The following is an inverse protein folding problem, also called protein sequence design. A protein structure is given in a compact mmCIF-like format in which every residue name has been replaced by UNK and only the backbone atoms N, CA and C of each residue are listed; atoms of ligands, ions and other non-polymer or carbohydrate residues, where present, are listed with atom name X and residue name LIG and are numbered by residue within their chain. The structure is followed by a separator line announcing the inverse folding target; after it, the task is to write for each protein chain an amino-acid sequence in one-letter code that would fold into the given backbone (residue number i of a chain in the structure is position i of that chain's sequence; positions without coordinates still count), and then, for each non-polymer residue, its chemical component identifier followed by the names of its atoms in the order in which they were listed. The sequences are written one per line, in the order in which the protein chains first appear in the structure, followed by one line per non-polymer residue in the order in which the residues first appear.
data_IF_462999851881
#
_entry.id   IF_462999851881
#
_cell.length_a   1.000
_cell.length_b   1.000
_cell.length_c   1.000
_cell.angle_alpha   90.00
_cell.angle_beta   90.00
_cell.angle_gamma   90.00
#
_symmetry.space_group_name_H-M   'P 1'
#
loop_
_entity.id
_entity.type
_entity.pdbx_description
1 polymer ?
#
# COMPACT_ATOMS: atom_id res chain seq x y z
N UNK A 1 -18.46 -10.85 -8.37
CA UNK A 1 -17.37 -10.05 -7.02
C UNK A 1 -16.75 -11.37 -6.44
N UNK A 2 -15.80 -11.70 -6.47
CA UNK A 2 -15.25 -12.97 -6.02
C UNK A 2 -14.77 -12.84 -4.76
N UNK A 3 -14.87 -13.53 -4.11
CA UNK A 3 -15.16 -13.58 -2.04
C UNK A 3 -13.85 -13.91 -1.99
N UNK A 4 -12.78 -13.13 -1.32
CA UNK A 4 -11.31 -13.41 -1.02
C UNK A 4 -11.25 -14.38 0.30
N UNK A 5 -12.48 -15.75 0.50
CA UNK A 5 -12.03 -16.49 1.69
C UNK A 5 -10.75 -17.35 1.24
N UNK A 6 -10.47 -17.56 0.56
CA UNK A 6 -9.42 -18.52 -0.18
C UNK A 6 -7.93 -18.04 -0.17
N UNK A 7 -7.52 -18.83 0.20
CA UNK A 7 -6.24 -18.21 0.11
C UNK A 7 -5.69 -18.06 -1.71
N UNK A 8 -6.04 -18.52 -2.17
CA UNK A 8 -5.86 -18.71 -3.95
C UNK A 8 -7.03 -17.47 -4.37
N UNK A 9 -7.80 -17.41 -3.92
CA UNK A 9 -8.61 -15.87 -4.46
C UNK A 9 -8.31 -14.66 -3.92
N UNK A 10 -6.86 -14.98 -2.44
CA UNK A 10 -6.11 -13.60 -2.40
C UNK A 10 -4.84 -13.08 -3.13
N UNK A 11 -4.60 -14.60 -3.60
CA UNK A 11 -3.47 -14.38 -4.32
C UNK A 11 -3.81 -14.02 -6.00
N UNK A 12 -4.97 -14.46 -6.45
CA UNK A 12 -5.67 -13.99 -7.45
C UNK A 12 -5.79 -12.48 -8.09
N UNK A 13 -6.42 -11.96 -6.74
CA UNK A 13 -6.88 -10.85 -6.40
C UNK A 13 -6.00 -9.86 -6.20
N UNK A 14 -4.88 -10.67 -5.29
CA UNK A 14 -3.33 -9.31 -5.37
C UNK A 14 -3.01 -9.56 -6.60
N UNK A 15 -2.35 -10.22 -7.57
CA UNK A 15 -2.24 -10.44 -9.02
C UNK A 15 0.26 -9.86 -8.88
N UNK A 16 -0.16 -8.99 -9.72
CA UNK A 16 0.98 -8.20 -9.86
C UNK A 16 1.20 -7.48 -8.91
N UNK A 17 -0.03 -7.13 -8.29
CA UNK A 17 -0.24 -5.56 -7.09
C UNK A 17 0.61 -5.89 -5.91
N UNK A 18 1.75 -4.53 -5.34
CA UNK A 18 2.50 -4.93 -4.41
C UNK A 18 1.91 -4.79 -3.08
N UNK A 19 0.38 -4.95 -3.31
CA UNK A 19 -0.86 -4.79 -2.09
C UNK A 19 -2.04 -4.90 -2.56
N UNK A 20 -3.01 -5.67 -1.44
CA UNK A 20 -4.37 -5.59 -1.85
C UNK A 20 -5.38 -5.61 -0.63
N UNK A 21 -6.25 -4.97 -0.44
CA UNK A 21 -7.04 -4.63 0.42
C UNK A 21 -8.02 -5.93 0.84
N UNK A 22 -8.27 -6.61 1.82
CA UNK A 22 -9.43 -7.74 2.24
C UNK A 22 -10.40 -6.98 2.58
N UNK A 23 -11.70 -7.50 2.24
CA UNK A 23 -12.48 -6.70 2.91
C UNK A 23 -12.82 -7.54 4.57
N UNK A 24 -13.09 -6.11 5.41
CA UNK A 24 -13.25 -6.71 6.81
C UNK A 24 -11.98 -6.97 7.35
N UNK A 25 -11.23 -7.37 6.86
CA UNK A 25 -9.65 -8.10 7.07
C UNK A 25 -8.50 -7.30 7.44
N UNK A 26 -8.58 -6.17 6.60
CA UNK A 26 -7.30 -5.39 6.44
C UNK A 26 -6.67 -5.44 5.57
N UNK A 27 -5.21 -5.49 4.88
CA UNK A 27 -4.63 -5.53 3.80
C UNK A 27 -3.65 -6.95 3.61
N UNK A 28 -3.52 -6.95 2.73
CA UNK A 28 -1.83 -7.88 2.34
C UNK A 28 -1.16 -7.09 1.40
N UNK A 29 -0.04 -7.28 1.67
CA UNK A 29 1.43 -6.95 0.90
C UNK A 29 2.68 -7.99 0.77
N UNK A 30 2.77 -7.99 -0.69
CA UNK A 30 4.24 -9.08 -1.18
C UNK A 30 4.97 -8.33 -1.84
N UNK A 31 6.53 -8.74 -1.42
CA UNK A 31 7.76 -8.17 -1.72
C UNK A 31 8.65 -9.48 -1.80
N UNK A 32 10.21 -9.07 -3.05
CA UNK A 32 11.29 -10.09 -2.63
C UNK A 32 12.11 -10.25 -1.24
N UNK A 33 12.20 -8.88 -1.03
CA UNK A 33 12.36 -8.18 0.80
C UNK A 33 10.95 -7.92 1.31
N UNK A 34 11.72 -7.77 3.06
CA UNK A 34 10.79 -7.18 3.91
C UNK A 34 10.33 -6.21 3.57
N UNK A 35 11.12 -4.87 2.98
CA UNK A 35 11.32 -3.83 3.10
C UNK A 35 10.33 -3.62 2.06
N UNK A 36 10.87 -4.38 0.62
CA UNK A 36 9.88 -4.73 -0.79
C UNK A 36 8.12 -4.91 0.01
N UNK A 37 7.83 -5.52 1.09
CA UNK A 37 6.77 -6.24 1.58
C UNK A 37 5.86 -5.20 2.32
N UNK A 38 6.88 -4.31 3.38
CA UNK A 38 6.36 -3.59 4.70
C UNK A 38 5.95 -1.78 3.83
N UNK A 39 6.88 -1.51 2.85
CA UNK A 39 6.76 -0.30 2.59
C UNK A 39 5.05 -0.28 1.84
N UNK A 40 4.96 -1.12 0.69
CA UNK A 40 4.20 -0.80 0.10
C UNK A 40 2.46 -1.30 0.94
N UNK A 41 2.75 -2.11 2.00
CA UNK A 41 1.60 -1.87 3.09
C UNK A 41 1.47 -0.44 3.54
N UNK A 42 2.39 0.17 4.24
CA UNK A 42 2.71 1.95 4.82
C UNK A 42 2.30 2.31 4.17
N UNK A 43 2.17 2.33 2.77
CA UNK A 43 1.94 3.46 1.64
C UNK A 43 0.38 2.95 1.00
N UNK A 44 -0.04 2.16 1.39
CA UNK A 44 -1.60 1.86 1.14
C UNK A 44 -2.31 2.42 2.60
N UNK A 45 -2.07 1.83 3.32
CA UNK A 45 -2.47 2.53 4.92
C UNK A 45 -2.82 3.63 4.74
N UNK A 46 -1.39 4.75 4.56
CA UNK A 46 -1.58 6.61 4.44
C UNK A 46 -2.68 6.57 3.29
N UNK A 47 -2.59 6.04 2.10
CA UNK A 47 -3.44 6.30 1.20
C UNK A 47 -4.89 6.46 1.86
N UNK A 48 -5.38 4.94 2.03
CA UNK A 48 -6.44 5.06 2.75
C UNK A 48 -7.14 5.83 3.65
N UNK A 49 -5.84 6.46 4.56
CA UNK A 49 -6.19 7.03 5.87
C UNK A 49 -6.59 8.92 4.78
N UNK A 50 -5.31 9.00 4.06
CA UNK A 50 -5.62 10.39 3.02
C UNK A 50 -7.21 10.37 2.47
N UNK A 51 -7.62 9.23 1.85
CA UNK A 51 -8.75 9.25 1.45
C UNK A 51 -9.95 9.73 2.07
N UNK A 52 -9.83 8.49 3.41
CA UNK A 52 -10.86 8.91 4.24
C UNK A 52 -11.15 10.21 4.94
N UNK A 53 -9.71 10.93 5.24
CA UNK A 53 -9.88 12.67 5.38
C UNK A 53 -10.71 13.43 4.26
N UNK A 54 -9.97 12.85 3.39
CA UNK A 54 -10.69 13.92 2.31
C UNK A 54 -12.34 13.41 2.14
N UNK A 55 -12.82 12.23 2.25
CA UNK A 55 -14.26 12.34 1.99
C UNK A 55 -14.74 12.64 3.26
N UNK A 56 -14.23 12.73 4.33
CA UNK A 56 -14.41 13.72 5.85
C UNK A 56 -15.12 14.76 5.35
N UNK A 57 -13.95 15.62 4.42
CA UNK A 57 -13.85 17.15 4.32
C UNK A 57 -15.02 17.57 2.89
N UNK A 58 -15.96 16.26 2.50
CA UNK A 58 -16.86 16.54 1.76
C UNK A 58 -16.19 15.53 -0.20
N UNK A 59 -17.01 15.54 -0.42
CA UNK A 59 -17.30 15.08 -1.83
C UNK A 59 -15.46 15.26 -2.47
N UNK A 60 -15.03 14.38 -2.78
CA UNK A 60 -13.81 14.20 -3.43
C UNK A 60 -14.17 14.96 -5.02
N UNK A 61 -13.39 15.81 -5.20
CA UNK A 61 -13.32 16.51 -6.21
C UNK A 61 -12.98 15.96 -7.60
N UNK A 62 -11.24 15.35 -7.14
CA UNK A 62 -10.75 14.76 -8.56
C UNK A 62 -9.43 14.04 -7.87
N UNK A 63 -9.02 12.78 -8.73
CA UNK A 63 -8.34 12.09 -8.82
C UNK A 63 -7.61 11.46 -10.27
N UNK A 64 -6.44 11.21 -9.96
CA UNK A 64 -6.04 10.33 -11.26
C UNK A 64 -6.64 9.45 -11.88
N UNK A 65 -6.97 9.68 -13.26
CA UNK A 65 -6.98 8.75 -13.89
C UNK A 65 -6.25 6.93 -13.64
N UNK A 66 -6.57 6.28 -13.94
CA UNK A 66 -6.22 4.61 -13.89
C UNK A 66 -4.32 4.63 -15.11
N UNK A 67 -4.63 5.55 -15.71
CA UNK A 67 -3.33 5.32 -16.77
C UNK A 67 -2.15 6.53 -16.28
N UNK A 68 -2.13 7.47 -15.65
CA UNK A 68 -1.89 8.66 -14.96
C UNK A 68 -1.81 8.17 -13.21
N UNK A 69 -2.13 7.63 -12.65
CA UNK A 69 -1.35 6.72 -11.31
C UNK A 69 -0.94 5.93 -11.31
N UNK A 70 -0.78 4.85 -12.76
CA UNK A 70 -0.01 3.99 -13.15
C UNK A 70 1.65 4.36 -13.68
N UNK A 71 1.74 5.71 -14.35
CA UNK A 71 2.94 6.56 -14.51
C UNK A 71 3.02 7.39 -13.18
N UNK A 72 2.74 7.64 -12.48
CA UNK A 72 2.67 8.20 -11.01
C UNK A 72 3.68 7.30 -10.37
N UNK A 73 2.89 6.06 -10.04
CA UNK A 73 3.78 4.51 -9.80
C UNK A 73 4.64 4.19 -9.65
N UNK A 74 5.14 4.39 -11.28
CA UNK A 74 6.54 3.70 -11.82
C UNK A 74 7.63 5.13 -11.84
N UNK A 75 7.47 6.17 -11.31
CA UNK A 75 7.97 7.04 -11.36
C UNK A 75 8.56 7.37 -9.40
N UNK A 76 7.51 7.14 -8.82
CA UNK A 76 7.40 7.43 -7.18
C UNK A 76 7.52 6.53 -6.68
N UNK A 77 7.62 5.14 -7.47
CA UNK A 77 8.02 4.44 -6.20
C UNK A 77 8.88 2.84 -6.46
N UNK A 78 10.43 3.86 -7.18
CA UNK A 78 11.65 2.72 -7.56
C UNK A 78 11.75 1.74 -5.98
N UNK A 79 12.87 1.05 -6.27
CA UNK A 79 12.74 0.35 -5.19
C UNK A 79 14.27 0.91 -4.09
N UNK A 80 15.04 2.06 -4.93
CA UNK A 80 15.72 2.73 -3.95
C UNK A 80 15.05 3.48 -2.78
N UNK A 81 14.33 4.48 -3.32
CA UNK A 81 13.47 5.11 -2.44
C UNK A 81 12.44 4.74 -1.00
N UNK A 82 11.82 3.25 -1.27
CA UNK A 82 11.30 2.83 -0.55
C UNK A 82 12.50 1.83 0.48
N UNK A 83 13.32 1.51 -0.06
CA UNK A 83 14.54 0.65 0.85
C UNK A 83 14.82 2.11 1.72
N UNK A 84 15.15 3.14 1.30
CA UNK A 84 15.61 4.14 2.27
C UNK A 84 14.14 4.57 3.17
N UNK A 85 13.10 4.26 2.80
CA UNK A 85 11.63 4.62 3.82
C UNK A 85 11.71 3.66 4.79
N UNK A 86 11.83 2.36 4.34
CA UNK A 86 12.15 1.15 5.57
C UNK A 86 13.22 1.29 6.34
N UNK A 87 14.53 1.37 5.94
CA UNK A 87 15.77 1.90 6.65
C UNK A 87 15.15 2.91 7.82
N UNK A 88 14.81 4.38 7.69
CA UNK A 88 13.97 5.11 8.16
C UNK A 88 13.02 4.30 9.61
N UNK A 89 11.89 3.45 8.78
CA UNK A 89 11.26 2.90 10.09
C UNK A 89 12.14 1.94 10.76
N UNK A 90 13.02 1.19 10.27
CA UNK A 90 13.91 0.51 11.26
C UNK A 90 14.43 0.88 12.52
N UNK A 91 15.33 2.58 12.03
CA UNK A 91 16.10 3.16 12.69
C UNK A 91 14.78 3.94 14.14
N UNK A 92 13.57 4.08 13.92
CA UNK A 92 12.50 4.74 14.28
C UNK A 92 11.83 3.62 15.68
N UNK A 93 12.13 2.34 14.57
CA UNK A 93 11.83 1.39 15.89
C UNK A 93 12.56 1.29 16.84
N UNK A 94 14.13 1.20 16.86
CA UNK A 94 15.09 0.81 17.58
C UNK A 94 15.26 2.23 18.37
N UNK A 95 15.02 3.16 18.28
CA UNK A 95 14.79 4.27 18.99
C UNK A 95 13.61 4.47 19.90
N UNK A 96 12.27 4.06 19.30
CA UNK A 96 11.36 3.55 20.28
C UNK A 96 11.58 2.22 20.84
N UNK A 97 12.11 1.89 21.98
CA UNK A 97 12.38 1.23 22.96
C UNK A 97 11.08 1.23 23.76
N UNK A 98 9.63 0.44 23.48
CA UNK A 98 8.66 -0.05 24.75
C UNK A 98 9.49 -0.63 25.75
#
# INVERSE_FOLDING_TARGET
MARPASMLGLSAALGDAPASLMPHRGLVAAGRTVGAAVMPAVLLDRACTAQLTAMAAGPVRSWSDPAEARAKAAECRPESPLAAGFDYLVRRAGTRRV
#
